data_IF_385256911631
#
_entry.id   IF_385256911631
#
_cell.length_a   1.000
_cell.length_b   1.000
_cell.length_c   1.000
_cell.angle_alpha   90.00
_cell.angle_beta   90.00
_cell.angle_gamma   90.00
#
_symmetry.space_group_name_H-M   'P 1'
#
loop_
_entity.id
_entity.type
_entity.pdbx_description
1 polymer ?
#
# COMPACT_ATOMS: atom_id res chain seq x y z
N UNK A 1 -9.01 -63.62 -4.33
CA UNK A 1 -10.18 -62.06 -3.55
C UNK A 1 -9.58 -61.66 -2.57
N UNK A 2 -8.96 -60.14 -2.44
CA UNK A 2 -9.07 -59.31 -3.47
C UNK A 2 -10.55 -58.74 -2.91
N UNK A 3 -10.58 -57.68 -2.20
CA UNK A 3 -10.03 -56.26 -2.67
C UNK A 3 -9.69 -55.51 -0.94
N UNK A 4 -8.92 -54.74 -1.31
CA UNK A 4 -8.37 -53.68 -0.48
C UNK A 4 -9.06 -52.40 -1.55
N UNK A 5 -9.77 -51.54 -0.76
CA UNK A 5 -9.52 -50.24 -0.87
C UNK A 5 -9.85 -48.95 0.13
N UNK A 6 -9.17 -48.18 0.77
CA UNK A 6 -8.43 -47.42 -0.37
C UNK A 6 -9.03 -46.26 -0.59
N UNK A 7 -9.24 -44.76 0.20
CA UNK A 7 -8.56 -44.30 0.46
C UNK A 7 -8.72 -42.76 -0.53
N UNK A 8 -9.25 -41.64 0.21
CA UNK A 8 -9.64 -40.52 0.26
C UNK A 8 -9.75 -39.51 1.15
N UNK A 9 -8.66 -39.24 2.35
CA UNK A 9 -8.75 -38.39 3.40
C UNK A 9 -8.36 -37.15 2.55
N UNK A 10 -9.56 -36.39 2.40
CA UNK A 10 -9.38 -34.68 1.66
C UNK A 10 -8.22 -34.32 3.42
N UNK A 11 -7.01 -34.58 2.62
CA UNK A 11 -6.69 -33.61 3.84
C UNK A 11 -7.22 -32.00 3.63
N UNK A 12 -8.19 -31.27 4.57
CA UNK A 12 -8.53 -30.29 4.52
C UNK A 12 -7.27 -29.47 5.47
N UNK A 13 -6.79 -28.70 5.07
CA UNK A 13 -5.79 -27.79 5.60
C UNK A 13 -6.12 -27.49 6.89
N UNK A 14 -5.33 -27.52 7.83
CA UNK A 14 -5.74 -27.31 9.49
C UNK A 14 -5.66 -25.82 9.35
N UNK A 15 -6.51 -25.39 10.26
CA UNK A 15 -6.50 -23.97 10.75
C UNK A 15 -5.26 -23.33 11.02
N UNK A 16 -4.29 -22.50 10.14
CA UNK A 16 -3.70 -22.21 10.73
C UNK A 16 -3.67 -20.58 11.51
N UNK A 17 -4.28 -20.74 12.10
CA UNK A 17 -4.73 -19.53 13.62
C UNK A 17 -5.38 -18.22 13.08
N UNK A 18 -4.83 -17.41 13.75
CA UNK A 18 -4.82 -16.10 13.65
C UNK A 18 -3.78 -15.30 12.92
N UNK A 19 -4.28 -14.49 11.96
CA UNK A 19 -2.56 -13.87 11.26
C UNK A 19 -3.09 -12.26 11.10
N UNK A 20 -2.03 -11.70 12.26
CA UNK A 20 -2.11 -10.28 11.85
C UNK A 20 -0.98 -9.91 11.22
N UNK A 21 -1.58 -9.31 10.09
CA UNK A 21 -1.11 -8.64 8.87
C UNK A 21 -0.85 -6.57 9.01
N UNK A 22 0.64 -6.34 8.79
CA UNK A 22 0.66 -5.03 9.10
C UNK A 22 1.16 -4.45 7.19
N UNK A 23 -0.07 -3.75 7.10
CA UNK A 23 0.00 -3.57 6.00
C UNK A 23 -0.27 -1.94 5.49
N UNK A 24 0.61 -1.26 4.73
CA UNK A 24 0.76 0.35 4.13
C UNK A 24 -1.23 0.30 3.42
N UNK A 25 -1.39 1.53 3.92
CA UNK A 25 -3.03 1.77 3.68
C UNK A 25 -3.05 1.69 2.03
N UNK A 26 -2.12 1.63 1.23
CA UNK A 26 -2.71 1.91 -0.59
C UNK A 26 -2.29 0.56 -0.88
N UNK A 27 -2.49 -0.41 -0.02
CA UNK A 27 -2.49 -2.12 -0.08
C UNK A 27 -3.93 -2.59 0.13
N UNK A 28 -4.78 -1.44 0.96
CA UNK A 28 -5.83 -2.11 1.70
C UNK A 28 -6.77 -3.14 1.08
N UNK A 29 -7.14 -2.26 -0.28
CA UNK A 29 -8.30 -3.27 -0.96
C UNK A 29 -7.75 -4.70 -1.77
N UNK A 30 -6.18 -4.54 -1.91
CA UNK A 30 -5.85 -6.06 -2.99
C UNK A 30 -5.59 -6.91 -1.65
N UNK A 31 -5.02 -6.54 -0.63
CA UNK A 31 -4.32 -7.24 0.70
C UNK A 31 -6.05 -7.97 1.07
N UNK A 32 -7.34 -7.29 1.27
CA UNK A 32 -8.47 -7.55 2.12
C UNK A 32 -9.02 -8.35 0.72
N UNK A 33 -8.99 -8.88 -0.41
CA UNK A 33 -9.12 -9.76 -1.17
C UNK A 33 -8.19 -10.76 -0.88
N UNK A 34 -6.56 -10.75 -0.84
CA UNK A 34 -5.80 -11.84 -0.52
C UNK A 34 -6.18 -12.14 0.64
N UNK A 35 -6.77 -12.02 1.76
CA UNK A 35 -7.49 -12.06 3.09
C UNK A 35 -8.28 -13.15 2.53
N UNK A 36 -9.69 -12.55 2.01
CA UNK A 36 -10.68 -13.51 2.20
C UNK A 36 -9.95 -14.67 0.76
N UNK A 37 -9.64 -14.57 0.23
CA UNK A 37 -8.81 -15.96 -0.54
C UNK A 37 -8.14 -17.14 0.38
N UNK A 38 -7.52 -16.46 1.13
CA UNK A 38 -6.75 -17.71 2.72
C UNK A 38 -7.76 -17.79 2.96
N UNK A 39 -8.96 -17.25 3.59
CA UNK A 39 -9.85 -17.49 4.51
C UNK A 39 -10.14 -18.78 3.97
N UNK A 40 -10.80 -18.78 2.63
CA UNK A 40 -11.60 -19.46 1.56
C UNK A 40 -10.70 -20.64 1.47
N UNK A 41 -9.46 -20.26 0.93
CA UNK A 41 -8.79 -22.13 1.19
C UNK A 41 -8.25 -22.57 2.57
N UNK A 42 -8.34 -22.00 3.62
CA UNK A 42 -7.73 -22.84 4.79
C UNK A 42 -8.86 -21.82 5.74
N UNK A 43 -10.22 -23.41 6.34
CA UNK A 43 -10.71 -22.73 6.87
C UNK A 43 -10.62 -22.87 8.27
N UNK A 44 -11.07 -21.73 8.69
CA UNK A 44 -10.75 -21.65 10.23
C UNK A 44 -9.33 -20.62 10.59
N UNK A 45 -8.91 -20.33 9.42
CA UNK A 45 -7.77 -19.00 9.98
C UNK A 45 -8.32 -18.09 9.89
N UNK A 46 -8.38 -17.08 10.38
CA UNK A 46 -8.78 -15.71 10.53
C UNK A 46 -7.46 -14.56 10.24
N UNK A 47 -7.77 -13.67 9.08
CA UNK A 47 -6.74 -12.75 8.98
C UNK A 47 -7.23 -11.13 9.45
N UNK A 48 -6.38 -10.80 10.10
CA UNK A 48 -6.42 -9.53 10.90
C UNK A 48 -5.95 -8.25 10.04
N UNK A 49 -6.22 -7.55 9.59
CA UNK A 49 -5.07 -6.26 8.97
C UNK A 49 -5.50 -5.17 9.78
N UNK A 50 -4.34 -4.72 9.72
CA UNK A 50 -4.01 -3.46 10.86
C UNK A 50 -3.12 -2.27 9.57
N UNK A 51 -4.04 -1.63 8.42
CA UNK A 51 -3.92 -0.50 7.56
C UNK A 51 -3.79 0.25 8.22
N UNK A 52 -2.31 1.08 7.92
CA UNK A 52 -1.74 2.47 8.35
C UNK A 52 -0.74 3.23 7.46
N UNK A 53 0.05 4.41 7.66
CA UNK A 53 0.93 4.52 6.91
C UNK A 53 1.98 3.40 7.21
N UNK A 54 3.02 3.31 6.10
CA UNK A 54 4.31 1.98 6.50
C UNK A 54 5.09 3.13 7.56
N UNK A 55 5.07 4.34 7.69
CA UNK A 55 6.04 4.85 8.93
C UNK A 55 5.62 4.06 10.36
N UNK A 56 4.12 4.57 10.43
CA UNK A 56 3.52 4.21 11.96
C UNK A 56 3.46 2.95 12.15
N UNK A 57 3.04 1.92 11.24
CA UNK A 57 3.32 0.77 11.02
C UNK A 57 5.07 -0.03 12.02
N UNK A 58 5.55 0.43 11.03
CA UNK A 58 7.32 0.40 11.23
C UNK A 58 7.65 0.68 12.94
N UNK A 59 7.03 2.39 13.34
CA UNK A 59 6.66 2.27 14.67
C UNK A 59 6.60 1.72 16.03
N UNK A 60 5.14 1.23 15.27
CA UNK A 60 4.40 0.45 15.99
C UNK A 60 5.14 -0.85 16.53
N UNK A 61 5.74 -1.69 15.46
CA UNK A 61 6.75 -2.91 14.65
C UNK A 61 7.73 -2.54 15.82
N UNK A 62 7.83 -1.65 15.88
CA UNK A 62 9.67 -1.80 17.19
C UNK A 62 9.09 -0.96 18.48
N UNK A 63 7.89 -0.95 18.48
CA UNK A 63 7.53 -0.09 19.68
C UNK A 63 7.20 -1.85 20.45
N UNK A 64 6.95 -2.95 19.67
CA UNK A 64 6.34 -4.37 19.76
C UNK A 64 5.11 -4.37 19.97
N UNK A 65 4.42 -4.05 18.85
CA UNK A 65 3.00 -4.26 18.49
C UNK A 65 3.19 -5.60 17.95
N UNK A 66 2.37 -6.73 18.69
CA UNK A 66 2.68 -8.29 17.53
C UNK A 66 1.84 -7.96 16.31
N UNK A 67 2.94 -8.73 15.37
CA UNK A 67 2.06 -8.56 13.47
C UNK A 67 3.00 -9.93 13.48
N UNK A 68 2.53 -10.44 12.61
CA UNK A 68 3.07 -11.82 11.43
C UNK A 68 4.05 -11.23 10.08
N UNK A 69 3.20 -10.62 9.59
CA UNK A 69 3.52 -10.04 8.23
C UNK A 69 3.51 -8.55 8.45
N UNK A 70 4.72 -7.47 8.02
CA UNK A 70 4.81 -6.33 7.82
C UNK A 70 4.79 -6.42 6.28
N UNK A 71 4.42 -5.66 5.55
CA UNK A 71 4.18 -4.73 4.13
C UNK A 71 4.04 -3.60 3.92
N UNK A 72 5.25 -2.89 3.51
CA UNK A 72 5.67 -1.73 3.43
C UNK A 72 5.42 -0.97 2.03
N UNK A 73 5.35 0.56 1.97
CA UNK A 73 4.81 0.83 0.58
C UNK A 73 6.61 2.24 0.09
N UNK A 74 7.56 1.61 0.88
CA UNK A 74 8.70 2.13 0.62
C UNK A 74 10.23 1.48 1.21
N UNK A 75 11.19 0.97 0.88
CA UNK A 75 12.49 0.15 1.20
C UNK A 75 12.55 1.16 2.64
N UNK A 76 12.42 2.41 2.40
CA UNK A 76 13.29 2.88 3.91
C UNK A 76 12.13 2.96 5.25
N UNK A 77 10.84 2.54 5.10
CA UNK A 77 10.07 1.97 6.34
C UNK A 77 10.64 0.82 6.43
N UNK A 78 10.82 -0.12 5.28
CA UNK A 78 11.39 -1.24 6.08
C UNK A 78 12.56 -1.54 6.26
N UNK A 79 13.55 -0.75 5.82
CA UNK A 79 15.21 -0.50 6.95
C UNK A 79 14.89 -0.16 8.39
N UNK A 80 13.61 0.81 8.89
CA UNK A 80 13.12 0.47 10.23
C UNK A 80 13.25 -0.40 11.11
N UNK A 81 12.58 -1.45 10.21
CA UNK A 81 12.53 -2.63 10.93
C UNK A 81 13.52 -4.05 11.12
N UNK A 82 14.50 -3.26 9.96
CA UNK A 82 15.75 -4.48 9.77
C UNK A 82 16.22 -4.07 10.54
N UNK A 83 17.05 -2.89 10.94
CA UNK A 83 17.81 -2.18 11.77
C UNK A 83 17.38 -2.26 13.40
N UNK A 84 16.39 -3.48 13.78
CA UNK A 84 16.34 -3.35 14.86
C UNK A 84 16.05 -5.01 14.95
N UNK A 85 16.36 -5.73 13.95
CA UNK A 85 16.77 -7.13 13.58
C UNK A 85 14.92 -8.12 14.48
N UNK A 86 14.14 -7.06 13.73
CA UNK A 86 12.70 -7.94 13.70
C UNK A 86 12.18 -8.59 12.74
N UNK A 87 12.62 -8.21 11.29
CA UNK A 87 12.44 -8.90 10.26
C UNK A 87 12.71 -10.11 9.93
N UNK A 88 12.90 -10.98 9.11
CA UNK A 88 12.98 -11.87 8.10
C UNK A 88 14.03 -10.99 6.49
N UNK A 89 14.83 -11.66 6.17
CA UNK A 89 15.23 -10.75 4.48
C UNK A 89 13.97 -10.23 3.86
N UNK A 90 13.38 -9.05 3.36
CA UNK A 90 12.27 -8.48 2.74
C UNK A 90 12.69 -8.77 1.33
N UNK A 91 11.65 -8.93 0.65
CA UNK A 91 11.60 -9.03 -0.90
C UNK A 91 10.95 -8.33 -1.54
N UNK A 92 10.89 -7.20 -2.52
CA UNK A 92 10.22 -6.37 -3.21
C UNK A 92 8.78 -7.17 -3.76
N UNK A 93 7.76 -7.06 -3.86
CA UNK A 93 6.30 -7.96 -4.19
C UNK A 93 6.09 -7.46 -5.12
N UNK A 94 5.62 -5.91 -4.92
CA UNK A 94 5.20 -4.99 -6.55
C UNK A 94 6.10 -3.82 -6.94
N UNK A 95 5.51 -3.01 -7.44
CA UNK A 95 5.77 -1.17 -7.27
C UNK A 95 4.56 -0.81 -8.06
N UNK A 96 4.24 0.56 -7.87
CA UNK A 96 3.32 1.71 -8.10
C UNK A 96 3.92 2.36 -8.37
N UNK A 97 2.87 3.94 -8.72
CA UNK A 97 3.20 4.83 -9.44
C UNK A 97 2.34 6.02 -9.19
N UNK A 98 3.22 7.04 -8.86
CA UNK A 98 2.68 8.21 -8.09
C UNK A 98 1.91 8.99 -9.48
N UNK A 99 0.66 9.39 -9.01
CA UNK A 99 -0.52 10.65 -9.29
C UNK A 99 -0.82 10.95 -9.11
N UNK A 100 -1.02 12.40 -9.67
CA UNK A 100 -2.03 13.95 -9.15
C UNK A 100 -3.23 13.04 -9.37
N UNK A 101 -3.94 12.98 -8.06
CA UNK A 101 -5.31 13.17 -7.78
C UNK A 101 -5.88 14.20 -7.23
N UNK A 102 -7.25 14.51 -8.78
CA UNK A 102 -8.34 15.41 -8.58
C UNK A 102 -9.88 15.92 -8.32
N UNK A 103 -10.48 16.26 -8.13
CA UNK A 103 -11.76 16.17 -8.27
C UNK A 103 -12.22 16.34 -9.78
N UNK A 104 -12.93 15.57 -10.04
CA UNK A 104 -13.24 15.02 -11.35
C UNK A 104 -13.96 16.42 -12.21
N UNK A 105 -14.56 17.43 -11.86
CA UNK A 105 -14.94 18.91 -12.14
C UNK A 105 -14.06 19.14 -12.00
N UNK A 106 -12.99 19.18 -11.98
CA UNK A 106 -11.57 20.13 -11.59
C UNK A 106 -11.63 21.72 -11.79
N UNK A 107 -11.84 22.29 -10.67
CA UNK A 107 -12.56 23.66 -10.92
C UNK A 107 -10.82 24.17 -10.54
N UNK A 108 -10.19 23.70 -10.15
CA UNK A 108 -8.84 25.14 -10.00
C UNK A 108 -8.11 24.36 -11.42
N UNK A 109 -8.16 23.55 -12.59
CA UNK A 109 -7.67 23.80 -14.18
C UNK A 109 -6.52 23.42 -13.74
N UNK A 110 -6.56 21.73 -12.94
CA UNK A 110 -4.80 21.45 -12.98
C UNK A 110 -5.38 20.82 -14.42
N UNK A 111 -3.74 20.66 -15.04
CA UNK A 111 -3.78 20.35 -16.25
C UNK A 111 -2.10 18.82 -15.82
N UNK A 112 -1.35 19.84 -14.65
CA UNK A 112 -0.03 18.62 -14.74
C UNK A 112 0.46 19.22 -13.53
N UNK A 113 1.93 18.48 -12.72
CA UNK A 113 2.34 19.23 -12.16
C UNK A 113 2.71 20.46 -11.32
N UNK A 114 2.70 21.41 -12.66
CA UNK A 114 3.69 23.01 -12.59
C UNK A 114 1.78 23.76 -12.44
N UNK A 115 0.55 23.31 -12.70
CA UNK A 115 -0.85 23.57 -12.04
C UNK A 115 -0.66 23.65 -10.42
N UNK A 116 0.40 22.86 -10.03
CA UNK A 116 0.40 23.32 -8.28
C UNK A 116 1.27 24.05 -8.01
N UNK A 117 1.99 25.01 -8.55
CA UNK A 117 3.09 25.48 -8.37
C UNK A 117 1.83 27.28 -8.17
N UNK A 118 0.85 27.14 -8.86
CA UNK A 118 -0.05 28.48 -8.97
C UNK A 118 -0.80 28.72 -7.65
N UNK A 119 -0.30 30.01 -7.41
CA UNK A 119 -0.63 30.65 -5.65
C UNK A 119 -2.12 30.45 -5.65
N UNK A 120 -2.28 29.80 -4.74
CA UNK A 120 -4.30 29.72 -3.89
C UNK A 120 -4.39 28.29 -4.35
N UNK A 121 -3.45 27.34 -5.39
CA UNK A 121 -3.99 26.02 -5.49
C UNK A 121 -3.85 25.81 -3.69
N UNK A 122 -5.02 24.70 -3.35
CA UNK A 122 -5.12 23.74 -2.30
C UNK A 122 -4.07 22.38 -2.27
N UNK A 123 -3.10 21.90 -2.47
CA UNK A 123 -2.80 20.67 -2.42
C UNK A 123 -2.51 20.19 -0.88
N UNK A 124 -2.85 18.56 -0.96
CA UNK A 124 -2.87 18.19 0.32
C UNK A 124 -1.96 16.53 -0.22
N UNK A 125 -1.09 16.29 0.69
CA UNK A 125 -0.27 15.45 0.62
C UNK A 125 -0.23 14.76 1.71
N UNK A 126 0.06 13.52 1.80
CA UNK A 126 0.68 12.78 2.98
C UNK A 126 1.86 13.34 3.73
N UNK A 127 1.79 13.28 5.05
CA UNK A 127 3.33 13.69 5.22
C UNK A 127 4.65 13.45 5.03
N UNK A 128 5.39 13.99 5.38
CA UNK A 128 7.06 13.86 4.91
C UNK A 128 7.48 12.53 4.81
N UNK A 129 7.72 11.53 5.93
CA UNK A 129 7.64 10.44 6.09
C UNK A 129 6.91 9.39 6.01
N UNK A 130 6.05 9.92 5.49
CA UNK A 130 4.95 8.43 4.85
C UNK A 130 5.19 8.06 3.54
N UNK A 131 5.29 7.05 2.96
CA UNK A 131 5.65 6.93 1.83
C UNK A 131 5.21 7.60 0.39
N UNK A 132 3.95 8.07 0.62
CA UNK A 132 3.44 8.71 -0.56
C UNK A 132 3.85 10.20 -0.44
N UNK A 133 3.61 11.13 0.19
CA UNK A 133 4.31 12.04 1.17
C UNK A 133 5.71 12.40 0.61
N UNK A 134 6.88 11.08 0.97
CA UNK A 134 8.29 11.21 0.70
C UNK A 134 8.10 11.33 -0.77
N UNK A 135 7.26 10.36 -2.10
CA UNK A 135 7.66 9.94 -3.14
C UNK A 135 7.42 11.55 -3.92
N UNK A 136 6.29 12.12 -3.11
CA UNK A 136 5.73 13.46 -3.57
C UNK A 136 6.48 14.55 -3.67
N UNK A 137 7.48 14.46 -2.85
CA UNK A 137 8.40 15.35 -2.83
C UNK A 137 9.76 15.08 -3.47
N UNK A 138 10.26 13.72 -3.61
CA UNK A 138 10.80 13.91 -4.53
C UNK A 138 10.33 13.72 -6.24
N UNK A 139 9.20 13.68 -6.26
CA UNK A 139 8.95 13.72 -7.93
C UNK A 139 8.80 15.79 -8.15
N UNK A 140 8.42 16.38 -7.18
CA UNK A 140 8.89 17.74 -6.73
C UNK A 140 10.15 18.47 -6.76
N UNK A 141 10.93 17.68 -6.29
CA UNK A 141 12.65 17.95 -6.16
C UNK A 141 13.01 17.23 -7.45
N UNK A 142 12.43 16.32 -7.76
CA UNK A 142 13.24 16.13 -10.13
C UNK A 142 12.34 17.37 -10.84
N UNK A 143 11.35 17.94 -10.35
CA UNK A 143 10.75 18.70 -11.30
C UNK A 143 11.23 20.37 -11.11
N UNK A 144 12.29 20.64 -10.05
CA UNK A 144 12.77 21.85 -9.47
C UNK A 144 11.64 22.87 -8.81
N UNK A 145 10.05 21.95 -8.28
CA UNK A 145 8.76 22.86 -7.91
C UNK A 145 8.54 22.62 -6.77
N UNK A 146 9.82 22.40 -6.07
CA UNK A 146 9.79 22.12 -4.19
C UNK A 146 9.05 23.57 -3.54
N UNK A 147 9.68 24.47 -4.04
CA UNK A 147 9.24 25.51 -3.25
C UNK A 147 7.39 26.36 -2.89
N UNK A 148 7.55 26.37 -4.38
CA UNK A 148 6.25 26.61 -4.93
C UNK A 148 5.18 25.73 -4.57
N UNK A 149 5.05 24.05 -4.60
CA UNK A 149 4.30 23.29 -4.41
C UNK A 149 4.18 23.52 -2.84
N UNK A 150 5.26 23.22 -1.41
CA UNK A 150 5.21 23.19 -0.52
C UNK A 150 4.50 24.89 0.10
N UNK A 151 4.77 25.51 -0.41
CA UNK A 151 4.06 26.88 -0.39
C UNK A 151 1.80 26.56 -0.55
N UNK A 152 1.81 26.17 -1.48
CA UNK A 152 0.43 25.33 -1.60
C UNK A 152 -0.42 24.72 -0.95
N UNK A 153 0.89 23.58 -0.18
CA UNK A 153 0.35 22.21 0.88
C UNK A 153 -0.43 23.21 1.82
N UNK A 154 -1.89 22.85 2.09
CA UNK A 154 -2.82 22.77 2.92
C UNK A 154 -3.01 22.19 4.11
N UNK A 155 -2.39 21.14 3.76
CA UNK A 155 -2.62 19.79 4.74
C UNK A 155 -1.62 18.69 4.26
N UNK A 156 -1.12 18.36 5.53
CA UNK A 156 -0.02 16.59 5.57
C UNK A 156 -0.79 16.18 6.22
N UNK A 157 -1.42 14.52 5.72
CA UNK A 157 -2.19 14.05 5.64
C UNK A 157 -1.23 12.54 6.68
N UNK A 158 -1.94 11.55 7.58
CA UNK A 158 -1.34 10.60 8.25
C UNK A 158 -0.88 9.52 6.97
N UNK A 159 -1.96 9.25 6.19
CA UNK A 159 -1.52 8.37 5.26
C UNK A 159 -2.28 8.56 3.65
N UNK A 160 -2.35 8.17 2.91
CA UNK A 160 -2.26 8.25 1.56
C UNK A 160 -3.74 8.19 1.18
N UNK A 161 -4.46 7.35 2.01
CA UNK A 161 -6.25 7.57 1.97
C UNK A 161 -6.67 8.48 2.30
N UNK A 162 -6.04 9.25 3.52
CA UNK A 162 -6.62 10.42 3.98
C UNK A 162 -6.41 11.73 2.54
N UNK A 163 -5.16 11.81 2.15
CA UNK A 163 -5.26 12.29 0.84
C UNK A 163 -6.51 12.26 0.25
N UNK A 164 -6.77 10.91 -0.35
CA UNK A 164 -7.85 10.33 -1.34
C UNK A 164 -9.07 11.29 -1.12
N UNK A 165 -9.58 10.45 0.80
CA UNK A 165 -10.52 11.67 1.07
C UNK A 165 -10.99 12.71 0.98
N UNK A 166 -9.42 13.35 1.43
CA UNK A 166 -9.47 14.86 1.24
C UNK A 166 -10.01 15.77 -0.26
N UNK A 167 -9.59 14.79 -1.32
CA UNK A 167 -9.61 15.41 -2.50
C UNK A 167 -11.40 14.58 -2.94
N UNK A 168 -11.63 13.82 -2.61
CA UNK A 168 -13.08 13.60 -3.01
C UNK A 168 -13.93 14.18 -2.86
N UNK A 169 -13.65 14.68 -1.36
CA UNK A 169 -14.90 15.33 -0.50
C UNK A 169 -14.41 16.81 -0.87
N UNK A 170 -13.62 17.28 -2.15
CA UNK A 170 -13.48 18.89 -2.31
C UNK A 170 -12.37 19.78 -1.70
N UNK A 171 -12.20 19.14 -0.62
CA UNK A 171 -11.53 19.68 0.54
C UNK A 171 -10.43 21.17 0.25
N UNK A 172 -9.56 19.89 -0.88
CA UNK A 172 -8.70 20.07 -1.79
C UNK A 172 -8.66 20.73 -3.61
N UNK A 173 -7.92 20.97 -3.98
CA UNK A 173 -7.61 20.94 -5.37
C UNK A 173 -6.95 20.23 -6.26
N UNK A 174 -6.14 19.38 -5.43
CA UNK A 174 -5.07 18.22 -5.93
C UNK A 174 -4.85 17.36 -4.92
N UNK A 175 -4.06 16.43 -4.44
CA UNK A 175 -3.43 15.73 -3.70
C UNK A 175 -2.55 14.70 -4.69
N UNK A 176 -1.09 14.02 -3.73
CA UNK A 176 -0.26 13.22 -4.55
C UNK A 176 -0.68 11.54 -3.91
N UNK A 177 -0.96 10.96 -5.12
CA UNK A 177 -1.08 9.42 -4.22
C UNK A 177 -0.71 8.47 -5.54
N UNK A 178 -0.97 6.74 -5.43
CA UNK A 178 -0.56 6.17 -6.27
C UNK A 178 -1.73 6.08 -7.18
N UNK A 179 -1.54 5.13 -8.14
CA UNK A 179 -2.61 5.18 -9.40
C UNK A 179 -3.57 4.12 -8.76
N UNK A 180 -3.16 2.94 -7.85
CA UNK A 180 -4.14 2.32 -7.74
C UNK A 180 -4.79 2.60 -6.09
N UNK A 181 -5.09 4.08 -5.66
CA UNK A 181 -5.50 4.25 -4.84
C UNK A 181 -6.68 5.20 -5.81
N UNK A 182 -7.09 5.27 -7.25
CA UNK A 182 -7.72 6.20 -7.96
C UNK A 182 -8.59 4.61 -7.83
N UNK A 183 -9.51 3.85 -6.80
CA UNK A 183 -10.11 2.77 -6.81
C UNK A 183 -11.35 3.13 -7.41
N UNK A 184 -11.75 1.76 -8.34
CA UNK A 184 -13.64 1.73 -8.79
C UNK A 184 -14.31 2.38 -8.21
N UNK A 185 -14.64 2.53 -6.94
CA UNK A 185 -15.84 3.05 -6.07
C UNK A 185 -15.80 4.57 -6.83
N UNK A 186 -14.31 4.82 -6.34
CA UNK A 186 -13.69 6.82 -7.04
C UNK A 186 -13.91 7.19 -8.25
N UNK A 187 -14.96 6.36 -8.96
CA UNK A 187 -15.08 6.79 -10.66
C UNK A 187 -16.19 8.01 -10.22
N UNK A 188 -15.83 8.68 -11.16
CA UNK A 188 -16.74 10.01 -11.46
C UNK A 188 -16.73 10.75 -10.53
N UNK A 189 -15.97 10.74 -9.59
CA UNK A 189 -15.49 11.36 -7.92
C UNK A 189 -14.20 12.20 -8.20
N UNK A 190 -13.18 11.29 -8.93
CA UNK A 190 -11.55 11.81 -8.90
C UNK A 190 -11.11 12.14 -10.27
N UNK A 191 -10.26 12.45 -10.54
CA UNK A 191 -9.20 11.56 -11.95
C UNK A 191 -7.60 12.09 -11.32
N UNK A 192 -6.92 10.64 -12.17
CA UNK A 192 -5.63 10.74 -11.79
C UNK A 192 -4.80 10.91 -13.25
N UNK A 193 -3.57 12.16 -12.92
CA UNK A 193 -2.58 12.24 -13.60
C UNK A 193 -1.16 11.97 -13.53
N UNK A 194 -0.83 11.36 -14.53
CA UNK A 194 0.76 11.01 -14.09
C UNK A 194 1.38 12.02 -14.45
N UNK A 195 2.31 12.10 -13.24
CA UNK A 195 3.93 12.38 -13.87
C UNK A 195 4.09 12.46 -14.80
N UNK A 196 5.08 13.53 -15.53
CA UNK A 196 6.27 13.20 -16.79
C UNK A 196 6.86 12.37 -16.67
N UNK A 197 7.92 11.68 -17.66
CA UNK A 197 8.64 10.99 -17.36
C UNK A 197 9.70 11.31 -16.30
N UNK A 198 10.34 12.54 -16.32
CA UNK A 198 11.02 12.90 -15.89
C UNK A 198 11.23 13.19 -14.33
N UNK A 199 9.81 13.11 -14.00
CA UNK A 199 9.61 13.10 -12.57
C UNK A 199 9.01 11.61 -12.30
N UNK A 200 8.51 10.78 -13.01
CA UNK A 200 8.21 9.67 -12.65
C UNK A 200 8.81 8.78 -12.00
N UNK A 201 8.34 8.59 -10.67
CA UNK A 201 9.04 8.32 -9.35
C UNK A 201 7.90 6.39 -8.89
N UNK A 202 8.85 5.24 -9.44
CA UNK A 202 8.33 4.15 -8.91
C UNK A 202 8.47 3.93 -7.66
N UNK A 203 7.36 3.41 -7.09
CA UNK A 203 7.58 3.19 -5.58
C UNK A 203 7.74 1.71 -5.62
N UNK A 204 8.29 1.12 -4.77
CA UNK A 204 9.11 -0.24 -4.58
C UNK A 204 8.16 -0.80 -2.91
N UNK A 205 7.37 -1.59 -3.17
CA UNK A 205 6.96 -2.29 -2.19
C UNK A 205 7.76 -3.54 -1.58
N UNK A 206 8.20 -3.71 0.03
CA UNK A 206 8.44 -4.79 0.07
C UNK A 206 7.61 -5.34 1.59
N UNK A 207 7.61 -6.78 1.61
CA UNK A 207 7.38 -7.80 2.67
C UNK A 207 8.16 -8.29 3.14
N UNK A 208 8.09 -8.33 4.49
CA UNK A 208 8.70 -9.71 4.95
C UNK A 208 7.19 -10.43 6.18
N UNK A 209 8.26 -11.38 6.47
CA UNK A 209 7.56 -12.01 7.73
C UNK A 209 7.99 -11.46 8.79
N UNK A 210 7.55 -11.53 9.97
CA UNK A 210 8.53 -10.41 11.24
C UNK A 210 9.23 -11.53 12.72
N UNK A 211 10.43 -11.50 12.54
CA UNK A 211 11.12 -12.21 13.56
C UNK A 211 10.49 -13.01 14.67
N UNK A 212 9.89 -12.14 14.94
CA UNK A 212 9.14 -12.33 16.58
C UNK A 212 7.41 -12.51 16.44
N UNK A 213 7.10 -12.96 15.03
CA UNK A 213 5.75 -13.34 14.57
C UNK A 213 5.10 -14.40 15.71
N UNK A 214 3.99 -13.96 16.24
CA UNK A 214 2.90 -14.83 17.03
C UNK A 214 2.43 -16.40 16.66
N UNK A 215 2.60 -16.38 14.89
CA UNK A 215 2.38 -17.24 14.26
C UNK A 215 2.96 -17.31 12.86
N UNK A 216 4.17 -18.15 13.16
CA UNK A 216 4.85 -17.88 12.25
C UNK A 216 4.22 -18.95 10.86
N UNK A 217 3.72 -19.98 10.73
CA UNK A 217 3.40 -21.05 10.31
C UNK A 217 2.00 -20.32 9.64
N UNK A 218 1.20 -19.70 9.93
CA UNK A 218 0.64 -18.50 9.60
C UNK A 218 1.16 -16.89 8.33
N UNK A 219 1.91 -16.49 8.77
CA UNK A 219 3.09 -15.69 8.26
C UNK A 219 3.07 -16.14 7.10
N UNK A 220 4.30 -17.33 7.12
CA UNK A 220 4.62 -17.80 6.03
C UNK A 220 3.71 -18.19 4.75
N UNK A 221 2.58 -18.49 5.64
CA UNK A 221 1.33 -18.90 4.33
C UNK A 221 1.04 -17.54 3.57
N UNK A 222 0.65 -16.50 4.02
CA UNK A 222 0.35 -14.87 3.84
C UNK A 222 1.15 -14.64 3.28
N UNK A 223 2.65 -14.49 3.21
CA UNK A 223 3.43 -14.35 2.68
C UNK A 223 3.77 -14.74 1.21
N UNK A 224 3.22 -16.10 1.33
CA UNK A 224 4.04 -17.15 -0.12
C UNK A 224 2.83 -16.79 -1.02
N UNK A 225 1.29 -16.53 -0.15
CA UNK A 225 0.12 -16.23 -1.40
C UNK A 225 0.14 -15.21 -1.77
N UNK A 226 1.12 -13.80 -1.03
CA UNK A 226 1.31 -12.68 -1.65
C UNK A 226 2.04 -12.31 -2.52
N UNK A 227 3.21 -13.78 -2.89
CA UNK A 227 4.41 -14.09 -3.90
C UNK A 227 4.02 -14.83 -4.98
N UNK A 228 2.84 -15.94 -4.66
CA UNK A 228 2.32 -16.67 -5.81
C UNK A 228 1.68 -15.98 -6.75
N UNK A 229 2.04 -17.00 -8.11
CA UNK A 229 0.90 -16.07 -9.22
C UNK A 229 -0.24 -15.95 -9.17
N UNK A 230 -1.04 -16.69 -8.46
CA UNK A 230 -2.49 -15.92 -7.84
C UNK A 230 -2.47 -14.85 -7.09
N UNK A 231 -1.87 -14.68 -5.97
CA UNK A 231 -1.62 -12.85 -5.28
C UNK A 231 -1.03 -12.09 -6.38
N UNK A 232 0.26 -12.35 -6.86
CA UNK A 232 0.53 -11.25 -7.99
C UNK A 232 -0.61 -10.80 -9.36
N UNK A 233 -1.46 -12.03 -9.85
CA UNK A 233 -2.55 -12.19 -10.41
C UNK A 233 -3.52 -10.97 -9.55
N UNK A 234 -4.20 -11.20 -8.44
CA UNK A 234 -4.86 -9.91 -7.61
C UNK A 234 -4.51 -8.49 -7.47
N UNK A 235 -2.82 -8.56 -7.21
CA UNK A 235 -2.33 -7.13 -7.00
C UNK A 235 -2.24 -6.37 -8.54
N UNK A 236 -1.97 -7.38 -8.96
CA UNK A 236 -2.11 -6.42 -10.80
C UNK A 236 -3.29 -6.53 -11.08
N UNK A 237 -4.40 -7.09 -10.92
CA UNK A 237 -6.01 -6.62 -11.11
C UNK A 237 -6.13 -5.65 -10.03
N UNK A 238 -5.46 -5.12 -9.48
CA UNK A 238 -5.98 -3.49 -8.80
C UNK A 238 -4.77 -2.72 -9.52
N UNK A 239 -3.83 -2.63 -10.40
CA UNK A 239 -3.07 -1.87 -10.93
C UNK A 239 -2.06 -1.48 -10.63
N UNK A 240 -1.06 -2.61 -9.71
CA UNK A 240 0.08 -2.75 -9.60
C UNK A 240 1.09 -3.19 -10.14
N UNK A 241 2.08 -2.61 -10.30
CA UNK A 241 2.99 -3.35 -11.14
C UNK A 241 3.91 -4.28 -10.77
N UNK A 242 4.60 -4.85 -11.27
CA UNK A 242 5.68 -6.47 -10.93
C UNK A 242 6.45 -5.63 -10.15
N UNK A 243 7.70 -6.27 -9.69
CA UNK A 243 8.72 -6.12 -8.89
C UNK A 243 9.84 -5.49 -9.57
#
# INVERSE_FOLDING_TARGET
MTEAGGGGEQESGGSLGDITVFAAASLTEAFTELGELMEDEQPGTEITFNFASSSDLALQIGEGAPADVFASANPVQMEVVEDEDLAEEPVVFVTNKLVILIPSDNPAGIEGPESLTEPGVKLVLAAPEVPAGNYARQAFEALGIVEETEANVVSNEDDVKAVVAKVSLGEADAGVTYITDATAELEGEVEAMEFPTDADVTATYPITTLSDAPNPEGADAFYDLVLSDEGQEVLTSYGFGPP
#
